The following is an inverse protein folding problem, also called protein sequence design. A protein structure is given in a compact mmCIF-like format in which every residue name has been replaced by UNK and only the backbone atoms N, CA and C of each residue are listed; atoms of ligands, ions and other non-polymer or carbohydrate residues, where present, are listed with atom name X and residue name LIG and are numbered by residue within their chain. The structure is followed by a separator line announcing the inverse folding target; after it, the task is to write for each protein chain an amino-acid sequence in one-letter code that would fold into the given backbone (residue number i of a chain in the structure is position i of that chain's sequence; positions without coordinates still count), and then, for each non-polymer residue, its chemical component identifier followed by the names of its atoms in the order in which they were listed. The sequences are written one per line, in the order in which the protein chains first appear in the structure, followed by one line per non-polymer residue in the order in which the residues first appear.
data_IF_127945238884
#
_entry.id   IF_127945238884
#
_cell.length_a   1.000
_cell.length_b   1.000
_cell.length_c   1.000
_cell.angle_alpha   90.00
_cell.angle_beta   90.00
_cell.angle_gamma   90.00
#
_symmetry.space_group_name_H-M   'P 1'
#
loop_
_entity.id
_entity.type
_entity.pdbx_description
1 polymer ?
#
# COMPACT_ATOMS: atom_id res chain seq x y z
N UNK A 1 22.45 -20.38 -6.51
CA UNK A 1 21.88 -19.79 -5.05
C UNK A 1 20.54 -19.37 -5.08
N UNK A 2 19.74 -20.62 -4.48
CA UNK A 2 18.54 -20.04 -4.05
C UNK A 2 18.52 -19.18 -3.13
N UNK A 3 17.33 -18.18 -3.55
CA UNK A 3 16.99 -16.85 -3.15
C UNK A 3 16.00 -17.23 -2.10
N UNK A 4 16.43 -17.07 -0.31
CA UNK A 4 15.73 -17.61 0.63
C UNK A 4 14.84 -16.72 0.90
N UNK A 5 14.00 -15.58 0.02
CA UNK A 5 12.84 -14.77 0.38
C UNK A 5 11.95 -16.16 0.04
N UNK A 6 11.67 -16.61 1.39
CA UNK A 6 10.34 -17.34 2.24
C UNK A 6 9.71 -16.42 2.89
N UNK A 7 9.05 -15.34 2.10
CA UNK A 7 7.87 -14.53 2.48
C UNK A 7 6.96 -15.13 3.96
N UNK A 8 7.54 -14.63 4.93
CA UNK A 8 6.85 -14.84 6.10
C UNK A 8 5.37 -15.25 5.83
N UNK A 9 5.22 -16.31 6.67
CA UNK A 9 3.72 -16.78 6.42
C UNK A 9 3.17 -15.85 7.47
N UNK A 10 2.93 -14.59 7.41
CA UNK A 10 1.67 -14.19 8.08
C UNK A 10 0.46 -14.85 8.05
N UNK A 11 0.00 -15.75 8.96
CA UNK A 11 -0.84 -16.44 9.08
C UNK A 11 -2.19 -15.69 9.33
N UNK A 12 -3.01 -15.50 7.68
CA UNK A 12 -4.27 -14.45 7.56
C UNK A 12 -5.08 -15.48 8.71
N UNK A 13 -4.85 -16.49 9.07
CA UNK A 13 -6.10 -16.36 10.05
C UNK A 13 -5.76 -16.93 11.45
N UNK A 14 -4.71 -15.65 11.70
CA UNK A 14 -4.64 -14.85 13.11
C UNK A 14 -5.53 -13.99 13.28
N UNK A 15 -6.07 -14.50 14.62
CA UNK A 15 -6.99 -13.80 15.30
C UNK A 15 -7.06 -12.30 15.03
N UNK A 16 -5.73 -12.14 15.28
CA UNK A 16 -5.50 -10.33 15.07
C UNK A 16 -5.16 -9.68 13.90
N UNK A 17 -4.57 -10.14 13.08
CA UNK A 17 -4.80 -9.76 11.76
C UNK A 17 -6.44 -9.78 11.01
N UNK A 18 -6.98 -10.47 11.67
CA UNK A 18 -8.51 -10.64 10.94
C UNK A 18 -9.12 -9.21 11.83
N UNK A 19 -8.79 -9.06 13.04
CA UNK A 19 -9.03 -7.75 13.85
C UNK A 19 -8.24 -6.53 13.24
N UNK A 20 -7.94 -6.66 12.93
CA UNK A 20 -6.91 -5.48 12.16
C UNK A 20 -7.84 -5.00 11.04
N UNK A 21 -8.03 -6.17 10.07
CA UNK A 21 -8.62 -5.95 8.77
C UNK A 21 -10.26 -5.00 9.51
N UNK A 22 -10.76 -5.94 10.02
CA UNK A 22 -12.48 -5.79 10.52
C UNK A 22 -12.15 -4.00 11.12
N UNK A 23 -11.15 -3.61 11.71
CA UNK A 23 -10.85 -2.57 12.31
C UNK A 23 -10.76 -1.25 10.94
N UNK A 24 -9.86 -1.93 9.98
CA UNK A 24 -9.34 -0.78 8.95
C UNK A 24 -10.71 -0.77 8.42
N UNK A 25 -11.94 -2.20 7.59
CA UNK A 25 -13.18 -1.63 6.79
C UNK A 25 -14.04 -0.51 7.75
N UNK A 26 -13.69 -0.88 8.91
CA UNK A 26 -14.55 0.96 10.14
C UNK A 26 -14.05 2.11 8.98
N UNK A 27 -12.85 2.22 9.14
CA UNK A 27 -12.37 3.11 8.51
C UNK A 27 -12.85 3.41 6.73
N UNK A 28 -12.67 2.77 6.09
CA UNK A 28 -13.28 2.42 4.77
C UNK A 28 -12.75 0.86 3.91
N UNK A 29 -13.88 0.55 3.57
CA UNK A 29 -14.16 -0.59 2.97
C UNK A 29 -12.96 -1.25 1.74
N UNK A 30 -12.78 -0.23 1.15
CA UNK A 30 -11.75 -0.22 -0.06
C UNK A 30 -10.49 -0.47 1.08
N UNK A 31 -10.28 0.62 1.86
CA UNK A 31 -8.67 -0.08 2.77
C UNK A 31 -8.64 -1.11 3.15
N UNK A 32 -9.72 -1.83 3.51
CA UNK A 32 -9.72 -2.88 4.31
C UNK A 32 -9.41 -3.72 2.91
N UNK A 33 -10.19 -3.55 2.46
CA UNK A 33 -10.04 -4.53 0.92
C UNK A 33 -8.82 -4.47 -0.17
N UNK A 34 -8.15 -3.62 0.13
CA UNK A 34 -6.68 -3.61 -0.65
C UNK A 34 -5.83 -3.95 0.20
N UNK A 35 -5.81 -3.65 1.62
CA UNK A 35 -4.77 -4.37 2.48
C UNK A 35 -4.76 -5.61 2.64
N UNK A 36 -6.27 -6.51 2.42
CA UNK A 36 -6.32 -7.96 2.44
C UNK A 36 -5.83 -8.52 0.84
N UNK A 37 -5.86 -7.97 0.11
CA UNK A 37 -5.25 -8.55 -1.95
C UNK A 37 -3.55 -7.91 -1.33
N UNK A 38 -3.34 -7.69 -0.75
CA UNK A 38 -1.70 -7.57 -0.55
C UNK A 38 -0.96 -8.01 0.60
N UNK A 39 -1.98 -8.29 1.83
CA UNK A 39 -1.46 -9.60 2.58
C UNK A 39 -1.02 -11.30 1.87
N UNK A 40 -2.49 -11.18 1.22
CA UNK A 40 -2.71 -12.46 0.62
C UNK A 40 -1.44 -12.75 -0.64
N UNK A 41 -1.00 -11.74 -0.86
CA UNK A 41 0.03 -11.18 -1.98
C UNK A 41 -0.58 -11.38 -3.11
N UNK A 42 -1.92 -10.83 -3.61
CA UNK A 42 -2.78 -11.03 -4.56
C UNK A 42 -2.87 -9.66 -5.45
N UNK A 43 -2.46 -8.31 -4.84
CA UNK A 43 -1.39 -7.63 -5.52
C UNK A 43 -0.17 -7.43 -4.48
N UNK A 44 0.96 -7.14 -5.54
CA UNK A 44 2.17 -7.19 -5.07
C UNK A 44 1.93 -5.68 -4.13
N UNK A 45 1.87 -4.34 -4.34
CA UNK A 45 1.34 -3.51 -4.17
C UNK A 45 0.22 -3.14 -3.99
N UNK A 46 -0.09 -2.16 -2.67
CA UNK A 46 -1.47 -1.37 -3.19
C UNK A 46 -1.17 0.34 -2.68
N UNK A 47 -2.06 1.11 -3.70
CA UNK A 47 -1.90 2.63 -2.92
C UNK A 47 -3.28 2.40 -2.49
N UNK A 48 -3.41 3.22 -1.19
CA UNK A 48 -4.06 4.56 -0.65
C UNK A 48 -4.33 6.46 -0.68
N UNK A 49 -5.25 6.55 -2.08
CA UNK A 49 -5.03 7.96 -1.82
C UNK A 49 -5.62 9.13 -1.26
N UNK A 50 -6.86 8.61 -0.12
CA UNK A 50 -7.41 9.28 0.82
C UNK A 50 -6.40 9.23 2.18
N UNK A 51 -7.11 10.56 3.28
CA UNK A 51 -6.21 10.36 4.14
C UNK A 51 -6.19 9.74 4.76
N UNK A 52 -5.01 9.40 5.71
CA UNK A 52 -4.86 8.34 6.98
C UNK A 52 -3.99 8.47 8.24
N UNK A 53 -4.68 8.62 9.09
CA UNK A 53 -3.98 8.97 10.26
C UNK A 53 -3.05 7.75 10.86
N UNK A 54 -2.39 8.16 11.94
CA UNK A 54 -1.21 7.50 12.77
C UNK A 54 -2.18 5.76 12.73
N UNK A 55 -3.41 5.86 13.57
CA UNK A 55 -4.11 4.55 13.76
C UNK A 55 -3.87 3.65 12.70
N UNK A 56 -4.48 4.44 11.34
CA UNK A 56 -4.71 3.74 10.14
C UNK A 56 -3.54 2.78 9.57
N UNK A 57 -2.60 3.68 9.55
CA UNK A 57 -1.54 3.18 9.43
C UNK A 57 -0.73 2.11 10.20
N UNK A 58 -0.80 2.04 11.81
CA UNK A 58 -0.39 1.05 12.49
C UNK A 58 -1.27 -0.27 12.83
N UNK A 59 -2.50 -0.12 12.05
CA UNK A 59 -3.28 -1.06 11.95
C UNK A 59 -2.84 -1.87 10.12
N UNK A 60 -2.37 -0.90 9.26
CA UNK A 60 -2.01 -1.40 8.41
C UNK A 60 -0.39 -2.50 8.06
N UNK A 61 0.03 -1.97 9.43
CA UNK A 61 1.79 -2.57 10.03
C UNK A 61 1.12 -4.12 11.23
N UNK A 62 0.71 -3.78 11.31
CA UNK A 62 -0.07 -4.90 12.24
C UNK A 62 -0.54 -6.01 11.34
N UNK A 63 -1.33 -5.70 10.12
CA UNK A 63 -1.53 -6.85 9.10
C UNK A 63 -0.21 -7.61 8.42
N UNK A 64 0.73 -7.01 9.31
CA UNK A 64 2.62 -7.31 8.46
C UNK A 64 2.70 -6.81 7.45
N UNK A 65 1.73 -5.61 6.53
CA UNK A 65 2.89 -4.77 5.57
C UNK A 65 3.71 -3.87 5.63
N UNK A 66 4.56 -3.59 5.05
CA UNK A 66 5.32 -2.32 4.69
C UNK A 66 4.74 -1.10 4.39
N UNK A 67 4.28 -0.18 5.01
CA UNK A 67 3.42 1.32 4.60
C UNK A 67 4.79 2.43 4.56
N UNK A 68 4.41 3.39 3.27
CA UNK A 68 5.37 4.41 3.17
C UNK A 68 4.09 5.73 3.05
N UNK A 69 4.54 6.51 3.17
CA UNK A 69 3.71 8.15 2.88
C UNK A 69 4.51 8.74 1.64
N UNK A 70 3.61 8.65 0.42
CA UNK A 70 4.03 9.91 -0.58
C UNK A 70 3.61 10.83 -1.15
N UNK A 71 4.72 11.88 -1.34
CA UNK A 71 3.81 13.08 -1.48
C UNK A 71 4.33 12.84 -3.05
N UNK A 72 3.21 13.67 -3.72
CA UNK A 72 2.77 14.30 -5.11
C UNK A 72 2.23 15.21 -5.20
N UNK A 73 2.50 15.47 -6.89
CA UNK A 73 1.64 17.37 -6.74
C UNK A 73 0.45 16.72 -8.11
N UNK A 74 -0.95 17.24 -7.85
CA UNK A 74 -1.35 16.97 -9.39
C UNK A 74 -1.25 18.43 -10.39
N UNK A 75 -1.08 18.53 -11.44
CA UNK A 75 -1.03 19.23 -12.70
C UNK A 75 -1.09 20.81 -12.21
N UNK A 76 -2.66 21.04 -11.41
CA UNK A 76 -2.53 22.33 -10.65
C UNK A 76 -1.81 22.53 -9.37
N UNK A 77 -0.73 22.20 -9.56
CA UNK A 77 0.37 22.10 -7.85
C UNK A 77 -0.34 21.73 -6.45
N UNK A 78 -1.25 21.20 -6.64
CA UNK A 78 -2.02 21.07 -5.37
C UNK A 78 -1.05 19.46 -5.01
N UNK A 79 -0.45 19.30 -3.54
CA UNK A 79 0.35 18.08 -2.95
C UNK A 79 -0.93 17.59 -2.49
N UNK A 80 -0.77 15.73 -3.16
CA UNK A 80 -1.11 15.04 -2.96
C UNK A 80 -0.74 14.41 -1.45
N UNK A 81 -0.75 13.06 -0.85
CA UNK A 81 -0.09 12.34 0.35
C UNK A 81 -1.03 11.21 -0.27
N UNK A 82 -0.60 10.37 -0.32
CA UNK A 82 -0.81 8.89 -0.90
C UNK A 82 0.14 7.80 0.61
N UNK A 83 -1.15 7.04 0.09
CA UNK A 83 -0.38 5.51 1.30
C UNK A 83 -0.11 4.40 0.83
N UNK A 84 1.14 4.11 0.24
CA UNK A 84 1.37 2.68 -0.56
C UNK A 84 1.94 1.61 0.90
N UNK A 85 1.33 0.46 0.49
CA UNK A 85 1.98 -0.39 1.47
C UNK A 85 2.25 -1.74 0.30
N UNK A 86 2.90 -3.08 0.64
CA UNK A 86 3.42 -3.86 0.05
C UNK A 86 3.88 -4.75 1.29
N UNK A 87 4.36 -6.25 0.96
CA UNK A 87 4.89 -7.39 1.97
C UNK A 87 6.21 -6.95 1.68
N UNK A 88 6.77 -6.41 0.53
CA UNK A 88 8.42 -5.94 -0.31
C UNK A 88 8.37 -5.11 0.20
N UNK A 89 9.53 -4.78 0.53
CA UNK A 89 10.89 -3.68 0.30
C UNK A 89 10.76 -3.03 -0.83
N UNK A 90 11.13 -4.06 -1.73
CA UNK A 90 11.76 -3.41 -2.95
C UNK A 90 10.43 -3.08 -3.89
N UNK A 91 9.25 -3.31 -3.52
CA UNK A 91 8.20 -2.88 -4.14
C UNK A 91 7.85 -1.41 -4.16
N UNK A 92 7.93 -1.29 -2.79
CA UNK A 92 7.81 0.31 -2.02
C UNK A 92 8.90 1.36 -2.26
N UNK A 93 10.36 0.66 -3.00
CA UNK A 93 11.44 1.31 -3.09
C UNK A 93 11.32 1.79 -4.39
N UNK A 94 10.86 0.25 -5.55
CA UNK A 94 10.83 0.67 -6.68
C UNK A 94 9.04 1.65 -7.02
N UNK A 95 8.47 2.01 -6.21
CA UNK A 95 7.32 3.14 -6.18
C UNK A 95 7.53 4.30 -5.98
N UNK A 96 8.62 4.70 -4.77
CA UNK A 96 8.73 5.88 -4.69
C UNK A 96 9.84 6.23 -5.62
N UNK A 97 10.42 5.62 -6.43
CA UNK A 97 11.57 5.99 -7.34
C UNK A 97 10.91 6.36 -8.62
N UNK A 98 9.86 5.78 -8.54
CA UNK A 98 9.08 5.97 -9.90
C UNK A 98 8.11 7.20 -9.62
N UNK A 99 7.32 7.47 -8.64
CA UNK A 99 6.52 8.42 -8.46
C UNK A 99 6.83 9.68 -7.43
N UNK A 100 7.30 9.44 -6.20
CA UNK A 100 7.52 10.13 -5.38
C UNK A 100 8.26 11.56 -5.55
N UNK A 101 7.70 12.18 -5.24
CA UNK A 101 8.14 13.86 -5.00
C UNK A 101 7.75 14.36 -7.20
N UNK A 102 6.84 13.23 -7.85
CA UNK A 102 6.63 13.55 -9.43
C UNK A 102 5.21 14.07 -9.46
N UNK A 103 4.84 14.94 -10.53
CA UNK A 103 3.35 15.20 -10.64
C UNK A 103 3.01 13.92 -10.96
N UNK A 104 1.55 13.68 -10.60
CA UNK A 104 0.62 12.61 -10.99
C UNK A 104 0.31 13.27 -12.04
N UNK A 105 0.64 12.38 -13.34
CA UNK A 105 0.60 12.01 -15.12
C UNK A 105 -0.14 11.34 -14.98
N UNK A 106 -1.23 11.27 -16.01
CA UNK A 106 -1.99 10.86 -17.07
C UNK A 106 -2.19 10.52 -18.24
N UNK A 107 -0.61 10.50 -18.67
CA UNK A 107 -0.42 9.48 -19.66
C UNK A 107 -0.66 8.14 -19.84
N UNK A 108 -0.62 7.58 -20.47
CA UNK A 108 -1.26 5.82 -20.86
C UNK A 108 -0.12 5.07 -20.23
N UNK A 109 1.00 5.70 -20.25
CA UNK A 109 2.36 4.60 -19.68
C UNK A 109 2.32 4.79 -18.28
N UNK A 110 1.89 6.46 -17.65
CA UNK A 110 1.81 6.04 -16.11
C UNK A 110 0.89 5.33 -15.49
N UNK A 111 -0.67 5.53 -16.58
CA UNK A 111 -1.40 4.70 -15.77
C UNK A 111 -1.18 3.00 -16.03
N UNK A 112 -0.80 2.33 -17.03
CA UNK A 112 -0.44 1.50 -16.83
C UNK A 112 0.58 0.70 -15.62
N UNK A 113 1.64 1.87 -15.50
CA UNK A 113 2.62 1.58 -14.46
C UNK A 113 1.82 1.55 -12.93
N UNK A 114 1.13 2.62 -13.08
CA UNK A 114 0.38 3.06 -11.82
C UNK A 114 -0.98 1.36 -11.92
N UNK A 115 -1.36 0.87 -12.35
CA UNK A 115 -2.18 -0.99 -12.40
C UNK A 115 -3.48 -0.31 -12.29
N UNK A 116 -3.88 -0.10 -13.07
CA UNK A 116 -5.79 -0.42 -13.65
C UNK A 116 -6.18 -1.50 -13.41
#
# INVERSE_FOLDING_TARGET
MESKYRGANLDFESSEVKKCVRDLKEIDFELAYLALLTCEGLKPLSRWEKPLDDNGLELLRQTGLLTKRIRRTVKTGKKVVETIFSRSPAYIWLYEQLFGNKPIDKSAQTQQLEGF
#
